data_IF_411723568978
#
_entry.id   IF_411723568978
#
_cell.length_a   1.000
_cell.length_b   1.000
_cell.length_c   1.000
_cell.angle_alpha   90.00
_cell.angle_beta   90.00
_cell.angle_gamma   90.00
#
_symmetry.space_group_name_H-M   'P 1'
#
loop_
_entity.id
_entity.type
_entity.pdbx_description
1 polymer ?
#
# COMPACT_ATOMS: atom_id res chain seq x y z
N UNK A 1 4.39 -16.35 8.87
CA UNK A 1 3.66 -15.87 7.21
C UNK A 1 2.35 -14.85 7.09
N UNK A 2 1.68 -14.98 8.09
CA UNK A 2 0.60 -14.21 8.86
C UNK A 2 1.00 -13.06 8.83
N UNK A 3 1.83 -12.67 9.77
CA UNK A 3 2.90 -11.62 10.37
C UNK A 3 3.49 -10.79 9.46
N UNK A 4 3.67 -11.61 8.45
CA UNK A 4 4.54 -10.54 6.91
C UNK A 4 3.47 -9.56 6.04
N UNK A 5 2.12 -10.56 6.62
CA UNK A 5 0.60 -9.98 5.69
C UNK A 5 0.14 -8.99 6.44
N UNK A 6 0.53 -8.26 8.03
CA UNK A 6 -0.68 -7.52 8.51
C UNK A 6 1.08 -6.53 8.51
N UNK A 7 2.21 -6.95 8.26
CA UNK A 7 3.24 -5.64 7.88
C UNK A 7 3.10 -5.19 6.60
N UNK A 8 2.61 -6.05 5.93
CA UNK A 8 2.08 -5.28 4.08
C UNK A 8 0.40 -4.79 4.55
N UNK A 9 0.05 -5.01 5.28
CA UNK A 9 -1.18 -4.22 5.75
C UNK A 9 -1.14 -3.28 6.31
N UNK A 10 -0.26 -3.11 6.89
CA UNK A 10 0.49 -1.63 7.86
C UNK A 10 1.00 -0.90 7.19
N UNK A 11 2.07 -1.09 6.41
CA UNK A 11 2.96 -0.48 5.08
C UNK A 11 1.71 0.39 3.60
N UNK A 12 0.80 -0.26 3.46
CA UNK A 12 -0.18 -0.14 2.72
C UNK A 12 -0.75 0.88 3.09
N UNK A 13 -1.85 0.63 4.49
CA UNK A 13 -2.51 1.43 4.88
C UNK A 13 -1.81 2.84 5.62
N UNK A 14 -0.40 2.83 5.86
CA UNK A 14 0.35 4.00 6.63
C UNK A 14 0.39 4.86 5.22
N UNK A 15 1.03 4.25 4.30
CA UNK A 15 0.92 5.37 3.19
C UNK A 15 -0.52 5.96 2.83
N UNK A 16 -1.65 5.61 2.60
CA UNK A 16 -3.22 5.95 2.38
C UNK A 16 -2.95 7.42 3.54
N UNK A 17 -2.28 7.17 5.06
CA UNK A 17 -2.99 8.56 5.98
C UNK A 17 -1.85 9.25 6.27
N UNK A 18 -0.41 8.59 6.09
CA UNK A 18 0.82 9.92 6.10
C UNK A 18 0.19 11.21 5.22
N UNK A 19 -0.02 10.90 4.20
CA UNK A 19 -0.04 12.48 3.38
C UNK A 19 -0.66 13.56 3.87
N UNK A 20 -1.88 12.69 4.53
CA UNK A 20 -3.10 13.99 5.08
C UNK A 20 -2.43 14.50 6.34
N UNK A 21 -1.17 13.66 7.30
CA UNK A 21 -0.90 14.54 8.50
C UNK A 21 0.52 15.88 7.60
N UNK A 22 0.83 15.42 5.65
CA UNK A 22 1.93 16.55 5.73
C UNK A 22 1.54 17.35 4.59
N UNK A 23 0.38 17.46 4.62
CA UNK A 23 -0.37 17.98 3.23
C UNK A 23 -0.02 19.49 3.50
N UNK A 24 -0.06 20.23 4.69
CA UNK A 24 0.67 21.87 4.87
C UNK A 24 2.16 21.96 4.33
N UNK A 25 3.00 21.23 4.23
CA UNK A 25 4.22 20.82 3.83
C UNK A 25 4.61 20.65 2.78
N UNK A 26 3.37 19.52 2.48
CA UNK A 26 3.77 19.13 0.54
C UNK A 26 3.05 20.74 -0.10
N UNK A 27 2.22 21.03 0.61
CA UNK A 27 1.89 22.72 0.14
C UNK A 27 2.34 23.66 -0.10
N UNK A 28 3.45 24.23 1.26
CA UNK A 28 4.41 25.04 1.33
C UNK A 28 5.92 24.86 -0.41
N UNK A 29 5.82 23.42 -0.32
CA UNK A 29 6.99 23.05 -1.03
C UNK A 29 6.61 23.04 -2.46
N UNK A 30 5.38 23.28 -3.08
CA UNK A 30 5.12 23.08 -4.64
C UNK A 30 4.27 25.00 -4.39
N UNK A 31 4.36 26.07 -3.38
CA UNK A 31 3.41 26.85 -2.85
C UNK A 31 2.85 26.85 -3.59
N UNK A 32 1.59 26.03 -2.99
CA UNK A 32 -0.03 25.88 -3.19
C UNK A 32 -0.56 25.96 -2.05
N UNK A 33 -1.99 25.88 -1.72
CA UNK A 33 -2.58 26.42 -0.63
C UNK A 33 -2.95 24.60 -0.05
N UNK A 34 -2.90 24.64 0.83
CA UNK A 34 -3.21 22.78 1.41
C UNK A 34 -4.60 22.34 0.99
N UNK A 35 -5.40 22.93 0.80
CA UNK A 35 -6.95 22.46 -0.13
C UNK A 35 -6.46 22.41 -1.39
N UNK A 36 -5.72 22.94 -1.88
CA UNK A 36 -5.52 22.60 -3.57
C UNK A 36 -4.19 21.13 -3.68
N UNK A 37 -3.16 21.54 -2.84
CA UNK A 37 -3.01 20.29 -2.33
C UNK A 37 -4.00 19.10 -2.12
N UNK A 38 -4.93 18.77 -1.10
CA UNK A 38 -5.93 17.93 -0.71
C UNK A 38 -6.59 17.17 -2.38
N UNK A 39 -6.40 17.84 -2.94
CA UNK A 39 -7.42 16.92 -4.11
C UNK A 39 -6.25 15.87 -4.50
N UNK A 40 -5.17 15.50 -4.05
CA UNK A 40 -4.54 14.34 -4.49
C UNK A 40 -5.05 12.87 -3.55
N UNK A 41 -5.50 13.69 -2.47
CA UNK A 41 -6.43 12.38 -1.69
C UNK A 41 -7.80 12.31 -2.31
N UNK A 42 -8.68 13.45 -2.84
CA UNK A 42 -9.82 12.53 -3.65
C UNK A 42 -9.47 11.97 -4.96
N UNK A 43 -8.33 12.24 -5.59
CA UNK A 43 -7.71 11.70 -6.85
C UNK A 43 -7.16 10.18 -6.32
N UNK A 44 -6.52 10.05 -5.47
CA UNK A 44 -6.08 8.46 -4.86
C UNK A 44 -7.29 7.82 -4.62
N UNK A 45 -8.64 8.37 -4.20
CA UNK A 45 -9.39 7.21 -3.51
C UNK A 45 -10.03 7.41 -4.19
N UNK A 46 -11.18 8.09 -5.56
CA UNK A 46 -11.29 7.60 -7.17
C UNK A 46 -10.37 7.05 -8.23
N UNK A 47 -9.09 6.77 -7.96
CA UNK A 47 -8.12 5.70 -8.46
C UNK A 47 -8.54 4.98 -8.16
N UNK A 48 -8.53 4.52 -6.56
CA UNK A 48 -8.82 3.24 -5.38
C UNK A 48 -10.12 2.52 -6.05
N UNK A 49 -10.81 3.26 -5.98
CA UNK A 49 -12.71 2.94 -6.24
C UNK A 49 -12.80 2.26 -7.62
N UNK A 50 -12.29 3.33 -8.95
CA UNK A 50 -12.40 3.02 -9.98
C UNK A 50 -11.73 1.71 -10.38
N UNK A 51 -10.22 1.41 -10.07
CA UNK A 51 -9.20 0.32 -9.95
C UNK A 51 -9.59 -0.97 -9.51
N UNK A 52 -10.58 -0.79 -8.36
CA UNK A 52 -10.40 -2.25 -7.51
C UNK A 52 -11.19 -3.08 -8.31
N UNK A 53 -12.18 -3.17 -9.09
CA UNK A 53 -12.87 -3.95 -9.73
C UNK A 53 -12.63 -4.42 -10.74
N UNK A 54 -11.85 -3.87 -11.80
CA UNK A 54 -11.17 -3.97 -13.06
C UNK A 54 -10.24 -4.70 -12.69
N UNK A 55 -9.18 -4.10 -12.10
CA UNK A 55 -7.51 -4.47 -11.70
C UNK A 55 -8.21 -5.94 -11.06
N UNK A 56 -8.76 -6.44 -10.03
CA UNK A 56 -9.29 -7.73 -9.59
C UNK A 56 -9.62 -8.77 -10.57
N UNK A 57 -10.38 -8.03 -11.49
CA UNK A 57 -10.55 -9.36 -13.03
C UNK A 57 -9.76 -9.42 -13.60
N UNK A 58 -8.93 -8.43 -13.86
CA UNK A 58 -7.21 -8.86 -15.10
C UNK A 58 -6.37 -9.41 -14.43
N UNK A 59 -6.60 -9.36 -12.94
CA UNK A 59 -5.36 -9.93 -11.88
C UNK A 59 -5.94 -11.62 -11.27
N UNK A 60 -7.21 -11.86 -11.51
CA UNK A 60 -7.65 -12.91 -11.29
C UNK A 60 -6.77 -14.24 -11.63
N UNK A 61 -6.28 -14.50 -12.70
CA UNK A 61 -5.79 -15.48 -12.82
C UNK A 61 -3.98 -15.56 -12.44
N UNK A 62 -3.75 -14.55 -11.90
CA UNK A 62 -2.32 -14.67 -12.00
C UNK A 62 -2.10 -14.66 -10.48
N UNK A 63 -1.37 -15.88 -10.68
CA UNK A 63 -0.63 -16.31 -8.95
C UNK A 63 -0.82 -15.32 -7.83
N UNK A 64 -1.12 -15.68 -6.77
CA UNK A 64 -0.79 -14.40 -5.67
C UNK A 64 0.64 -14.16 -5.35
N UNK A 65 1.29 -14.63 -5.08
CA UNK A 65 2.74 -14.10 -4.47
C UNK A 65 3.13 -13.51 -5.20
N UNK A 66 2.84 -13.64 -6.73
CA UNK A 66 3.74 -13.14 -8.10
C UNK A 66 3.04 -11.65 -8.33
N UNK A 67 1.50 -11.74 -7.91
CA UNK A 67 0.81 -10.64 -8.06
C UNK A 67 0.86 -9.54 -7.05
N UNK A 68 1.49 -9.85 -5.67
CA UNK A 68 1.56 -10.02 -4.17
C UNK A 68 3.11 -8.99 -4.90
N UNK A 69 3.77 -9.46 -4.89
CA UNK A 69 5.08 -8.92 -5.32
C UNK A 69 5.47 -8.29 -6.56
N UNK A 70 4.77 -7.86 -7.27
CA UNK A 70 4.77 -7.01 -8.60
C UNK A 70 3.61 -5.51 -8.08
N UNK A 71 2.70 -5.56 -6.95
CA UNK A 71 1.96 -4.85 -6.47
C UNK A 71 3.02 -4.18 -5.22
N UNK A 72 3.88 -4.80 -4.84
CA UNK A 72 4.73 -4.04 -4.19
C UNK A 72 5.95 -3.43 -5.14
N UNK A 73 6.33 -3.77 -6.23
CA UNK A 73 7.12 -3.15 -7.13
C UNK A 73 6.16 -1.99 -7.41
N UNK A 74 5.23 -1.54 -7.86
CA UNK A 74 4.65 -0.78 -8.75
C UNK A 74 4.53 0.44 -7.44
N UNK A 75 4.50 -0.46 -6.16
CA UNK A 75 4.16 0.75 -4.77
C UNK A 75 5.09 1.56 -4.35
N UNK A 76 6.32 0.59 -4.69
CA UNK A 76 8.08 1.00 -4.32
C UNK A 76 8.15 2.36 -5.75
N UNK A 77 7.73 1.34 -6.61
CA UNK A 77 8.50 2.67 -7.76
C UNK A 77 7.05 4.52 -7.32
N UNK A 78 5.92 4.27 -7.31
CA UNK A 78 4.82 5.15 -6.75
C UNK A 78 5.43 5.73 -5.70
N UNK A 79 6.49 5.67 -4.76
CA UNK A 79 7.20 5.81 -3.40
C UNK A 79 8.35 6.79 -4.05
N UNK A 80 9.05 5.99 -5.10
CA UNK A 80 10.51 7.18 -5.74
C UNK A 80 9.89 7.67 -6.03
N UNK A 81 9.24 7.84 -7.24
CA UNK A 81 8.34 8.90 -7.75
C UNK A 81 8.07 10.39 -6.82
N UNK A 82 7.27 9.92 -6.11
CA UNK A 82 7.02 10.57 -4.79
C UNK A 82 8.07 11.42 -4.03
N UNK A 83 9.27 11.14 -4.05
CA UNK A 83 10.45 11.45 -3.55
C UNK A 83 11.15 12.17 -4.49
N UNK A 84 11.13 11.95 -5.60
CA UNK A 84 11.83 12.98 -6.49
C UNK A 84 11.15 14.04 -7.60
N UNK A 85 9.89 13.82 -6.96
CA UNK A 85 8.46 14.83 -7.60
C UNK A 85 9.01 16.61 -7.66
N UNK A 86 9.28 16.81 -8.57
CA UNK A 86 10.07 18.21 -8.75
C UNK A 86 8.54 19.17 -8.82
N UNK A 87 7.24 18.44 -9.47
CA UNK A 87 6.35 19.52 -9.33
C UNK A 87 5.08 18.61 -8.98
N UNK A 88 4.12 19.50 -8.05
CA UNK A 88 2.77 18.66 -8.09
C UNK A 88 2.08 17.27 -8.78
N UNK A 89 1.93 17.77 -10.26
CA UNK A 89 1.32 16.85 -10.96
C UNK A 89 2.22 15.36 -11.09
N UNK A 90 3.88 15.69 -10.65
CA UNK A 90 4.39 14.53 -10.70
C UNK A 90 4.06 13.29 -9.34
N UNK A 91 3.92 14.43 -8.48
CA UNK A 91 3.58 13.76 -6.72
C UNK A 91 2.24 13.02 -7.12
N UNK A 92 1.13 13.81 -7.90
CA UNK A 92 -0.40 13.07 -8.45
C UNK A 92 0.02 11.91 -8.90
N UNK A 93 0.72 11.88 -10.03
CA UNK A 93 0.87 10.55 -10.48
C UNK A 93 0.94 9.54 -10.18
N UNK A 94 2.35 9.38 -9.03
CA UNK A 94 2.93 8.91 -8.15
C UNK A 94 1.77 8.35 -6.87
N UNK A 95 1.31 9.28 -6.76
CA UNK A 95 0.07 8.69 -5.68
C UNK A 95 -0.97 7.81 -6.48
N UNK A 96 -1.61 8.35 -8.01
CA UNK A 96 -2.39 6.90 -8.71
C UNK A 96 -1.49 6.29 -8.59
N UNK A 97 -0.22 5.72 -9.17
CA UNK A 97 0.49 4.37 -9.07
C UNK A 97 0.35 4.07 -7.71
N UNK A 98 0.25 4.53 -6.52
CA UNK A 98 0.39 3.52 -5.55
C UNK A 98 -0.99 3.49 -4.98
N UNK A 99 -2.13 4.11 -5.68
CA UNK A 99 -3.85 3.88 -5.53
C UNK A 99 -4.00 2.67 -6.34
N UNK A 100 -3.51 2.42 -7.36
CA UNK A 100 -3.86 1.30 -8.26
C UNK A 100 -3.27 -0.04 -7.64
N UNK A 101 -1.79 -0.20 -6.84
CA UNK A 101 -1.17 -1.27 -6.02
C UNK A 101 -1.73 -1.58 -5.01
N UNK A 102 -2.63 -0.38 -4.20
CA UNK A 102 -3.39 -0.16 -2.82
C UNK A 102 -4.82 -1.20 -3.85
N UNK A 103 -5.31 -0.27 -4.28
CA UNK A 103 -6.67 -1.23 -4.91
C UNK A 103 -6.76 -2.50 -4.99
N UNK A 104 -6.02 -3.22 -5.87
CA UNK A 104 -5.29 -4.67 -5.83
C UNK A 104 -5.27 -5.28 -4.85
N UNK A 105 -4.26 -5.12 -3.98
CA UNK A 105 -3.93 -5.05 -2.81
C UNK A 105 -5.05 -5.76 -1.82
N UNK A 106 -6.01 -4.72 -1.77
CA UNK A 106 -7.23 -4.78 -0.45
C UNK A 106 -8.32 -5.78 -1.07
N UNK A 107 -8.17 -6.43 -2.43
CA UNK A 107 -9.43 -7.25 -3.03
C UNK A 107 -8.80 -8.31 -2.65
N UNK A 108 -7.36 -8.68 -2.61
CA UNK A 108 -6.74 -10.07 -2.22
C UNK A 108 -6.74 -10.30 -1.17
N UNK A 109 -6.04 -9.80 -0.21
CA UNK A 109 -5.00 -9.55 1.29
C UNK A 109 -5.88 -10.45 1.88
N UNK A 110 -7.48 -10.65 2.14
CA UNK A 110 -8.37 -11.16 3.22
C UNK A 110 -8.06 -12.43 2.71
N UNK A 111 -8.42 -12.62 1.25
CA UNK A 111 -8.62 -14.31 1.18
C UNK A 111 -6.84 -14.72 0.97
N UNK A 112 -5.85 -13.97 0.79
CA UNK A 112 -4.39 -14.53 0.99
C UNK A 112 -4.32 -15.24 2.60
N UNK A 113 -4.62 -13.87 3.33
CA UNK A 113 -3.88 -14.19 4.36
C UNK A 113 -4.71 -15.63 4.91
N UNK A 114 -6.22 -15.81 5.10
CA UNK A 114 -6.80 -16.95 4.98
C UNK A 114 -6.03 -18.10 4.75
N UNK A 115 -5.53 -18.30 3.34
CA UNK A 115 -4.86 -19.13 2.50
C UNK A 115 -3.11 -19.44 2.82
N UNK A 116 -2.87 -18.39 4.01
CA UNK A 116 -1.36 -18.75 4.39
C UNK A 116 -1.58 -19.02 5.90
N UNK A 117 -2.28 -19.13 6.16
CA UNK A 117 -2.82 -19.00 8.03
C UNK A 117 -3.07 -21.14 8.37
N UNK A 118 -2.73 -21.75 9.27
CA UNK A 118 -3.20 -22.93 9.88
C UNK A 118 -4.70 -22.58 9.69
N UNK A 119 -5.31 -23.96 9.99
CA UNK A 119 -6.54 -24.34 8.98
C UNK A 119 -7.36 -24.39 10.36
N UNK A 120 -6.76 -24.11 11.62
CA UNK A 120 -7.55 -24.22 13.10
C UNK A 120 -7.48 -22.43 13.31
N UNK A 121 -6.27 -21.71 12.60
CA UNK A 121 -6.05 -20.08 13.19
C UNK A 121 -6.24 -19.14 12.33
N UNK A 122 -7.36 -19.55 11.50
CA UNK A 122 -7.97 -18.56 10.15
C UNK A 122 -8.71 -17.85 10.67
N UNK A 123 -9.31 -17.34 11.84
CA UNK A 123 -9.70 -16.10 12.44
C UNK A 123 -8.50 -15.16 13.58
N UNK A 124 -7.91 -16.06 14.19
CA UNK A 124 -6.68 -15.38 14.13
C UNK A 124 -6.07 -14.25 13.64
N UNK A 125 -5.71 -14.96 11.83
CA UNK A 125 -4.77 -14.23 10.87
C UNK A 125 -6.02 -13.35 10.39
N UNK A 126 -6.84 -13.40 10.58
CA UNK A 126 -7.84 -11.88 10.18
C UNK A 126 -7.61 -11.25 10.99
N UNK A 127 -7.62 -11.37 12.41
CA UNK A 127 -7.13 -10.92 13.77
C UNK A 127 -6.22 -9.99 13.67
N UNK A 128 -5.12 -10.94 13.19
CA UNK A 128 -3.58 -9.73 13.22
C UNK A 128 -3.50 -9.03 11.92
N UNK A 129 -4.13 -9.55 10.70
CA UNK A 129 -4.98 -8.59 9.67
C UNK A 129 -5.24 -6.78 9.93
N UNK A 130 -6.14 -7.56 10.74
CA UNK A 130 -6.93 -6.26 11.10
C UNK A 130 -5.92 -5.32 12.55
N UNK A 131 -4.86 -6.39 13.32
CA UNK A 131 -4.29 -4.99 14.30
C UNK A 131 -3.40 -4.38 13.22
N UNK A 132 -2.71 -5.49 12.32
CA UNK A 132 -1.69 -4.18 11.73
C UNK A 132 -2.60 -3.21 10.61
N UNK A 133 -3.33 -3.19 9.98
CA UNK A 133 -4.35 -1.97 10.02
C UNK A 133 -4.65 -0.78 11.20
N UNK A 134 -5.11 -1.21 12.48
CA UNK A 134 -5.31 -0.41 13.10
C UNK A 134 -4.50 0.60 13.54
N UNK A 135 -2.80 -0.58 13.63
CA UNK A 135 -1.95 0.15 14.10
C UNK A 135 -1.51 1.10 13.05
N UNK A 136 -1.57 0.97 11.71
CA UNK A 136 -1.26 1.90 10.77
C UNK A 136 -2.44 3.11 10.95
N UNK A 137 -3.27 2.91 11.15
CA UNK A 137 -4.25 3.93 12.13
C UNK A 137 -4.00 5.37 12.55
N UNK A 138 -3.46 4.04 14.12
CA UNK A 138 -3.26 5.21 15.53
C UNK A 138 -1.43 5.59 15.02
N UNK A 139 -0.50 4.85 14.67
CA UNK A 139 0.78 5.53 14.67
C UNK A 139 1.06 5.78 13.32
N UNK A 140 0.47 5.67 12.30
CA UNK A 140 0.47 5.73 10.68
C UNK A 140 0.62 7.69 10.60
N UNK A 141 -0.44 8.40 11.20
CA UNK A 141 -0.73 9.53 11.01
C UNK A 141 0.81 9.95 11.94
N UNK A 142 0.70 9.64 13.32
CA UNK A 142 1.45 10.72 14.34
C UNK A 142 2.95 10.59 14.09
N UNK A 143 3.05 9.72 14.17
CA UNK A 143 4.66 8.87 13.44
C UNK A 143 5.56 9.43 12.24
N UNK A 144 4.21 9.46 10.73
CA UNK A 144 4.46 10.28 9.77
C UNK A 144 4.40 11.70 9.72
N UNK A 145 3.57 12.55 10.78
CA UNK A 145 3.73 13.72 10.90
C UNK A 145 4.96 14.19 12.52
N UNK A 146 5.40 13.01 12.96
CA UNK A 146 6.83 13.38 13.65
C UNK A 146 7.95 13.73 12.53
N UNK A 147 7.86 12.51 11.76
CA UNK A 147 9.22 12.39 11.10
C UNK A 147 9.14 13.00 9.81
N UNK A 148 7.90 13.35 9.33
CA UNK A 148 7.76 14.77 8.49
C UNK A 148 8.27 16.12 8.76
N UNK A 149 8.26 16.56 10.13
CA UNK A 149 8.73 17.40 10.40
C UNK A 149 9.86 17.77 11.21
N UNK A 150 10.75 16.46 11.19
CA UNK A 150 11.99 16.20 11.69
C UNK A 150 12.92 16.03 10.10
N UNK A 151 12.44 15.72 9.43
CA UNK A 151 13.32 14.98 8.01
C UNK A 151 12.67 15.81 6.73
N UNK A 152 11.27 16.52 6.92
CA UNK A 152 10.64 16.38 5.66
C UNK A 152 9.93 15.27 4.92
N UNK A 153 9.00 15.98 4.38
CA UNK A 153 7.92 14.85 3.68
C UNK A 153 8.64 14.06 2.43
N UNK A 154 9.04 14.15 1.57
CA UNK A 154 10.07 13.31 0.66
C UNK A 154 10.92 12.38 1.29
N UNK A 155 11.58 12.52 2.46
CA UNK A 155 12.13 11.64 3.22
C UNK A 155 11.21 10.36 3.60
N UNK A 156 9.97 11.08 4.47
CA UNK A 156 9.36 10.02 4.75
C UNK A 156 8.60 9.59 3.89
N UNK A 157 8.43 9.36 2.57
CA UNK A 157 8.14 8.85 1.81
C UNK A 157 9.30 7.91 1.71
N UNK A 158 10.58 8.39 1.33
CA UNK A 158 11.33 7.25 1.24
C UNK A 158 11.36 6.31 2.38
N UNK A 159 11.36 6.62 3.45
CA UNK A 159 11.68 6.13 4.79
C UNK A 159 10.28 4.55 4.25
N UNK A 160 9.12 4.93 3.73
CA UNK A 160 7.90 3.81 3.56
C UNK A 160 8.38 2.84 2.38
N UNK A 161 8.95 3.94 1.32
CA UNK A 161 9.46 3.04 0.06
C UNK A 161 10.79 1.74 0.52
N UNK A 162 11.44 2.26 1.78
CA UNK A 162 12.23 1.58 1.58
C UNK A 162 11.66 0.56 2.79
N UNK A 163 10.81 0.39 4.14
CA UNK A 163 10.06 -0.64 4.60
C UNK A 163 9.29 -1.67 3.61
N UNK A 164 8.74 -0.87 2.80
CA UNK A 164 8.08 -1.89 1.64
C UNK A 164 9.08 -2.37 0.96
N UNK A 165 9.98 -2.10 0.70
CA UNK A 165 11.79 -3.07 -0.23
C UNK A 165 11.75 -4.54 1.02
N UNK A 166 11.71 -4.02 2.18
CA UNK A 166 11.81 -4.88 3.02
C UNK A 166 11.21 -5.52 3.14
N UNK A 167 9.60 -5.38 3.37
CA UNK A 167 8.77 -6.03 3.24
C UNK A 167 8.44 -7.21 1.95
N UNK A 168 8.76 -6.68 1.00
CA UNK A 168 8.77 -7.26 -0.25
C UNK A 168 9.64 -8.65 -0.31
N UNK A 169 11.00 -8.13 0.00
CA UNK A 169 12.00 -9.15 0.44
C UNK A 169 11.27 -10.10 1.46
N UNK A 170 11.25 -9.97 2.11
CA UNK A 170 10.72 -11.36 3.11
C UNK A 170 9.41 -11.79 2.63
N UNK A 171 8.16 -11.29 1.66
CA UNK A 171 7.40 -11.94 0.89
C UNK A 171 8.27 -12.78 -0.27
N UNK A 172 8.68 -12.52 -0.93
CA UNK A 172 9.48 -13.28 -1.97
C UNK A 172 10.56 -14.76 -0.62
N UNK A 173 11.03 -14.42 0.08
CA UNK A 173 11.21 -15.45 0.89
C UNK A 173 11.04 -16.43 1.75
N UNK A 174 9.64 -15.82 2.32
CA UNK A 174 8.86 -16.63 3.14
C UNK A 174 7.83 -16.80 2.94
N UNK A 175 7.02 -16.60 1.94
CA UNK A 175 5.72 -16.88 1.22
C UNK A 175 5.90 -18.40 0.13
N UNK A 176 5.12 -19.18 -0.07
CA UNK A 176 5.08 -19.96 -0.58
C UNK A 176 4.24 -20.05 -2.03
N UNK A 177 4.50 -20.32 -3.03
CA UNK A 177 4.06 -20.24 -4.42
C UNK A 177 2.52 -20.35 -3.71
N UNK A 178 1.45 -19.73 -4.30
CA UNK A 178 -0.10 -19.55 -3.80
C UNK A 178 -0.76 -19.75 -5.72
N UNK A 179 -1.28 -20.57 -6.44
CA UNK A 179 -1.80 -20.68 -7.36
C UNK A 179 -3.51 -20.34 -7.61
N UNK A 180 -3.51 -19.39 -8.04
CA UNK A 180 -5.08 -18.56 -8.82
C UNK A 180 -6.22 -20.14 -8.23
N UNK A 181 -7.61 -19.73 -7.23
CA UNK A 181 -7.97 -20.23 -7.38
C UNK A 181 -8.90 -21.10 -8.73
N UNK A 182 -9.15 -20.49 -9.71
CA UNK A 182 -9.34 -20.87 -10.95
C UNK A 182 -8.09 -21.67 -11.51
N UNK A 183 -7.41 -22.35 -11.57
CA UNK A 183 -6.27 -22.77 -12.07
C UNK A 183 -6.61 -24.12 -12.08
N UNK A 184 -7.54 -24.21 -11.49
CA UNK A 184 -7.99 -25.80 -11.29
C UNK A 184 -9.43 -26.55 -11.18
N UNK A 185 -10.35 -25.86 -12.08
CA UNK A 185 -11.81 -26.10 -12.22
C UNK A 185 -11.94 -26.34 -13.50
N UNK A 186 -11.32 -26.93 -14.33
CA UNK A 186 -11.69 -27.06 -15.81
C UNK A 186 -11.39 -28.95 -15.89
N UNK A 187 -12.20 -29.58 -15.39
CA UNK A 187 -12.23 -30.77 -15.69
C UNK A 187 -13.63 -31.24 -14.81
#
# INVERSE_FOLDING_TARGET
RVVIMACAAFIFNTTEFVPVALLTDIGQSFNMQTSDVGLMMTVYAWTVLIMSLPAMLATGKMERKSLLVKLFIIFIIGHILSVIAWNYWILLIARMCIAVAHSIFWSITASLVMRVAPKNKKTQAIGMLAIGTSLATILGLPLGRLVGQLVGWRITFAIIGILALVIMFLIIRLLPTLPSKNAGSVS
#
